data_IF_660226468362
#
_entry.id   IF_660226468362
#
_cell.length_a   1.000
_cell.length_b   1.000
_cell.length_c   1.000
_cell.angle_alpha   90.00
_cell.angle_beta   90.00
_cell.angle_gamma   90.00
#
_symmetry.space_group_name_H-M   'P 1'
#
loop_
_entity.id
_entity.type
_entity.pdbx_description
1 polymer ?
#
# COMPACT_ATOMS: atom_id res chain seq x y z
N UNK A 1 16.49 -5.67 4.30
CA UNK A 1 16.58 -4.66 4.92
C UNK A 1 15.11 -3.94 5.27
N UNK A 2 14.24 -4.14 6.27
CA UNK A 2 13.13 -4.05 6.24
C UNK A 2 12.97 -2.19 7.02
N UNK A 3 12.63 -1.10 6.42
CA UNK A 3 12.85 0.48 6.16
C UNK A 3 12.20 0.89 7.72
N UNK A 4 12.84 1.30 8.84
CA UNK A 4 12.52 1.34 10.23
C UNK A 4 11.49 2.28 10.07
N UNK A 5 11.03 3.19 9.61
CA UNK A 5 9.99 4.18 9.36
C UNK A 5 8.05 3.22 9.31
N UNK A 6 8.25 2.64 8.92
CA UNK A 6 6.88 1.17 9.10
C UNK A 6 6.27 0.64 10.24
N UNK A 7 7.26 1.68 11.61
CA UNK A 7 6.73 0.66 12.79
C UNK A 7 5.71 1.75 12.89
N UNK A 8 5.52 2.85 13.01
CA UNK A 8 4.94 4.28 13.32
C UNK A 8 3.41 3.87 14.29
N UNK A 9 2.45 2.72 13.77
CA UNK A 9 1.56 2.15 14.13
C UNK A 9 0.93 0.83 14.47
N UNK A 10 2.20 0.14 14.69
CA UNK A 10 2.27 -1.22 15.30
C UNK A 10 1.75 -2.05 14.16
N UNK A 11 1.42 -1.74 12.85
CA UNK A 11 1.26 -2.71 11.87
C UNK A 11 2.08 -2.43 10.80
N UNK A 12 2.23 -3.97 10.71
CA UNK A 12 3.76 -4.36 9.86
C UNK A 12 3.43 -4.05 8.14
N UNK A 13 4.00 -2.71 8.07
CA UNK A 13 3.42 -2.62 6.45
C UNK A 13 5.15 -2.85 5.87
N UNK A 14 4.68 -3.91 4.68
CA UNK A 14 5.67 -4.28 3.44
C UNK A 14 5.11 -3.89 2.67
N UNK A 15 5.65 -4.15 1.19
CA UNK A 15 5.77 -4.14 -0.52
C UNK A 15 6.58 -4.53 -0.78
N UNK A 16 5.49 -5.44 -1.70
CA UNK A 16 5.92 -6.23 -2.91
C UNK A 16 5.82 -5.40 -4.58
N UNK A 17 6.71 -5.59 -4.95
CA UNK A 17 7.05 -4.47 -6.17
C UNK A 17 7.28 -5.86 -7.39
N UNK A 18 6.21 -5.60 -8.51
CA UNK A 18 6.19 -6.00 -9.78
C UNK A 18 6.59 -4.98 -10.71
N UNK A 19 7.04 -5.60 -11.82
CA UNK A 19 7.67 -5.01 -13.06
C UNK A 19 7.37 -5.22 -14.50
N UNK A 20 6.11 -4.71 -14.81
CA UNK A 20 5.75 -4.77 -15.94
C UNK A 20 5.41 -4.02 -17.25
N UNK A 21 5.01 -4.09 -18.43
CA UNK A 21 5.73 -3.69 -20.03
C UNK A 21 6.97 -3.80 -20.30
N UNK A 22 7.69 -3.42 -21.30
CA UNK A 22 8.43 -3.37 -22.56
C UNK A 22 9.28 -2.61 -21.57
N UNK A 23 10.63 -3.28 -22.03
CA UNK A 23 12.21 -2.58 -21.95
C UNK A 23 12.16 -1.57 -21.83
N UNK A 24 12.18 -0.77 -22.77
CA UNK A 24 12.32 1.06 -22.83
C UNK A 24 11.36 1.38 -22.54
N UNK A 25 9.98 1.25 -21.73
CA UNK A 25 9.30 2.06 -20.86
C UNK A 25 8.72 1.17 -19.83
N UNK A 26 9.41 0.56 -18.90
CA UNK A 26 8.73 -0.60 -17.71
C UNK A 26 7.55 0.49 -16.77
N UNK A 27 6.79 -0.34 -16.14
CA UNK A 27 6.04 0.30 -15.53
C UNK A 27 6.04 -0.56 -13.83
N UNK A 28 5.91 0.32 -13.13
CA UNK A 28 6.07 -0.54 -11.65
C UNK A 28 4.78 -0.52 -10.75
N UNK A 29 4.51 -1.56 -10.27
CA UNK A 29 3.60 -1.63 -9.45
C UNK A 29 3.82 -1.91 -8.23
N UNK A 30 3.65 -1.57 -7.35
CA UNK A 30 3.62 -1.04 -5.78
C UNK A 30 2.26 -1.75 -5.19
N UNK A 31 2.51 -2.90 -4.15
CA UNK A 31 1.11 -3.40 -3.71
C UNK A 31 1.56 -3.62 -1.94
N UNK A 32 0.86 -2.83 -1.25
CA UNK A 32 0.93 -2.78 0.24
C UNK A 32 0.44 -3.97 0.87
N UNK A 33 1.04 -4.25 1.74
CA UNK A 33 1.34 -5.46 2.63
C UNK A 33 0.91 -5.14 3.93
N UNK A 34 -0.11 -5.50 4.22
CA UNK A 34 -0.31 -4.79 6.11
C UNK A 34 -1.06 -6.27 6.72
N UNK A 35 -0.26 -6.29 7.48
CA UNK A 35 -0.32 -7.27 8.86
C UNK A 35 0.15 -8.46 7.72
N UNK A 36 0.52 -8.64 6.98
CA UNK A 36 0.66 -10.34 6.18
C UNK A 36 -0.44 -10.13 5.02
N UNK A 37 -1.67 -9.25 4.88
CA UNK A 37 -2.63 -8.84 4.02
C UNK A 37 -2.15 -8.53 3.05
N UNK A 38 -2.36 -8.87 1.56
CA UNK A 38 -1.83 -8.17 0.46
C UNK A 38 -2.95 -7.30 -0.31
N UNK A 39 -2.94 -5.90 -0.30
CA UNK A 39 -4.15 -4.99 -0.52
C UNK A 39 -4.01 -5.43 -1.87
N UNK A 40 -4.39 -5.31 -2.60
CA UNK A 40 -4.32 -5.70 -4.53
C UNK A 40 -4.89 -4.31 -4.67
N UNK A 41 -5.89 -3.95 -4.28
CA UNK A 41 -6.93 -2.97 -4.55
C UNK A 41 -6.29 -1.76 -4.33
N UNK A 42 -5.02 -1.56 -3.19
CA UNK A 42 -4.24 -0.74 -2.97
C UNK A 42 -3.13 -0.39 -4.27
N UNK A 43 -3.18 -1.15 -5.03
CA UNK A 43 -1.64 -1.23 -6.27
C UNK A 43 -1.70 0.22 -6.81
N UNK A 44 -0.38 0.61 -6.84
CA UNK A 44 -0.28 1.72 -7.31
C UNK A 44 0.91 1.63 -8.85
N UNK A 45 0.66 2.47 -9.68
CA UNK A 45 1.52 2.15 -11.10
C UNK A 45 2.26 3.33 -11.55
N UNK A 46 3.76 2.77 -11.73
CA UNK A 46 3.98 4.37 -12.19
C UNK A 46 5.52 3.61 -12.88
N UNK A 47 6.06 4.88 -13.58
CA UNK A 47 7.50 4.10 -14.91
C UNK A 47 8.44 4.21 -13.35
N UNK A 48 8.55 4.55 -11.56
CA UNK A 48 9.77 4.03 -11.08
C UNK A 48 8.52 3.73 -10.18
N UNK A 49 9.73 2.71 -9.26
CA UNK A 49 9.13 2.07 -8.02
C UNK A 49 8.72 3.03 -6.90
N UNK A 50 9.39 4.21 -6.71
CA UNK A 50 9.16 5.11 -5.98
C UNK A 50 7.81 6.14 -6.41
N UNK A 51 7.38 6.59 -7.44
CA UNK A 51 5.95 6.72 -8.05
C UNK A 51 5.08 5.80 -7.84
N UNK A 52 5.19 4.45 -7.77
CA UNK A 52 3.62 3.36 -7.58
C UNK A 52 3.58 3.32 -6.26
N UNK A 53 5.05 3.53 -5.38
CA UNK A 53 4.73 3.51 -3.94
C UNK A 53 4.42 4.29 -3.44
N UNK A 54 4.31 5.75 -4.00
CA UNK A 54 3.76 6.87 -3.31
C UNK A 54 1.78 6.19 -3.59
N UNK A 55 1.69 6.65 -4.96
CA UNK A 55 0.19 6.31 -5.01
C UNK A 55 -0.79 5.16 -4.52
N UNK A 56 0.49 3.78 -4.27
CA UNK A 56 -0.32 2.86 -3.07
C UNK A 56 -0.22 2.95 -1.88
N UNK A 57 0.88 3.51 -1.28
CA UNK A 57 0.15 4.38 -0.30
C UNK A 57 -0.71 5.61 0.17
N UNK A 58 -0.93 6.48 -0.74
CA UNK A 58 -2.16 7.20 -0.75
C UNK A 58 -3.63 6.24 -0.58
N UNK A 59 -3.66 5.18 -1.62
CA UNK A 59 -4.86 4.80 -1.50
C UNK A 59 -4.96 3.79 -0.39
N UNK A 60 -3.72 3.38 -0.04
CA UNK A 60 -3.86 2.21 1.44
C UNK A 60 -4.36 3.31 2.91
N UNK A 61 -3.83 4.58 2.49
CA UNK A 61 -4.69 5.73 3.53
C UNK A 61 -5.90 5.66 3.29
N UNK A 62 -6.22 5.68 2.57
CA UNK A 62 -7.44 5.85 2.29
C UNK A 62 -8.26 5.34 3.01
N UNK A 63 -8.69 3.91 2.30
CA UNK A 63 -9.05 2.41 2.34
C UNK A 63 -8.53 2.16 4.14
N UNK A 64 -7.85 2.39 4.91
CA UNK A 64 -7.49 2.09 6.10
C UNK A 64 -8.38 3.07 6.95
N UNK A 65 -8.43 4.65 6.57
CA UNK A 65 -9.31 5.68 7.53
C UNK A 65 -10.82 4.97 6.95
N UNK A 66 -11.21 4.13 5.62
CA UNK A 66 -12.68 3.75 5.96
C UNK A 66 -12.90 2.89 6.82
N UNK A 67 -12.05 2.13 6.98
CA UNK A 67 -11.71 0.73 7.57
C UNK A 67 -12.13 1.35 9.10
N UNK A 68 -11.13 1.73 9.69
CA UNK A 68 -11.12 2.65 10.79
C UNK A 68 -12.49 3.22 11.35
N UNK A 69 -12.93 3.81 10.00
CA UNK A 69 -14.31 4.77 10.59
C UNK A 69 -15.41 3.24 10.50
N UNK A 70 -15.74 2.43 9.75
CA UNK A 70 -16.87 1.75 9.90
C UNK A 70 -16.75 1.05 11.28
N UNK A 71 -15.61 0.65 11.50
CA UNK A 71 -15.21 -0.16 12.89
C UNK A 71 -16.21 0.45 13.95
N UNK A 72 -15.21 1.98 14.23
CA UNK A 72 -15.90 3.14 15.35
C UNK A 72 -17.38 3.00 14.87
N UNK A 73 -18.17 3.28 13.89
CA UNK A 73 -19.78 2.98 13.70
C UNK A 73 -20.04 1.91 14.28
N UNK A 74 -19.64 0.76 13.91
CA UNK A 74 -20.40 -0.33 14.71
C UNK A 74 -20.37 -0.66 16.19
N UNK A 75 -19.23 0.11 16.98
CA UNK A 75 -19.00 0.17 18.28
C UNK A 75 -19.86 0.81 19.01
N UNK A 76 -20.80 1.66 18.70
CA UNK A 76 -21.61 2.39 19.25
C UNK A 76 -23.19 1.85 19.31
N UNK A 77 -23.19 0.37 19.05
CA UNK A 77 -24.53 0.08 18.94
C UNK A 77 -24.67 -1.02 20.22
#
# INVERSE_FOLDING_TARGET
MINQTDIQRGRLISWKYDQTGPLNAPTHEAIPIVDGIEYAICAGFGPKRADAKEEAAKKLEAELKKLAWFVAGMMSV
#
